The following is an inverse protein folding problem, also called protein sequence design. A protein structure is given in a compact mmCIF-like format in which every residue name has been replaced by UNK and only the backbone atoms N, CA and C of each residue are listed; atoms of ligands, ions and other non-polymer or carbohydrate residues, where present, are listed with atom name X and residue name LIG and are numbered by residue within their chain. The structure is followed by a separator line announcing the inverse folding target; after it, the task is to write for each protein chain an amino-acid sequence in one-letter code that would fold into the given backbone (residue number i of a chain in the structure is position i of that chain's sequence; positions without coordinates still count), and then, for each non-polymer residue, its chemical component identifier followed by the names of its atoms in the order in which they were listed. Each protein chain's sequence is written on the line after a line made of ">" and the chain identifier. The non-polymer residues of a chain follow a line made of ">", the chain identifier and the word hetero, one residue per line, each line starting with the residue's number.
data_IF_455083834115
#
_entry.id   IF_455083834115
#
_cell.length_a   1.000
_cell.length_b   1.000
_cell.length_c   1.000
_cell.angle_alpha   90.00
_cell.angle_beta   90.00
_cell.angle_gamma   90.00
#
_symmetry.space_group_name_H-M   'P 1'
#
loop_
_entity.id
_entity.type
_entity.pdbx_description
1 polymer ?
#
# COMPACT_ATOMS: atom_id res chain seq x y z
N UNK A 1 6.75 11.01 17.16
CA UNK A 1 5.42 10.71 16.60
C UNK A 1 5.31 9.86 15.64
N UNK A 2 4.02 9.48 15.82
CA UNK A 2 3.78 8.14 14.56
C UNK A 2 3.48 8.91 13.39
N UNK A 3 3.81 8.31 12.32
CA UNK A 3 3.74 8.37 10.87
C UNK A 3 2.82 8.03 10.17
N UNK A 4 1.86 9.14 9.89
CA UNK A 4 0.44 8.67 8.75
C UNK A 4 0.84 8.42 7.64
N UNK A 5 -0.01 7.40 7.10
CA UNK A 5 0.32 6.74 5.95
C UNK A 5 -0.91 6.66 4.82
N UNK A 6 -1.36 7.28 3.70
CA UNK A 6 -2.32 6.32 2.79
C UNK A 6 -1.40 5.89 1.86
N UNK A 7 -2.35 4.14 2.09
CA UNK A 7 -1.70 3.12 0.66
C UNK A 7 -2.69 2.87 -0.51
N UNK A 8 -3.58 3.80 -0.69
CA UNK A 8 -3.98 3.84 -1.86
C UNK A 8 -4.45 4.96 -2.47
N UNK A 9 -3.09 5.59 -3.38
CA UNK A 9 -3.51 6.31 -3.97
C UNK A 9 -3.52 5.78 -5.70
N UNK A 10 -4.55 5.69 -6.55
CA UNK A 10 -4.89 5.42 -7.91
C UNK A 10 -4.25 6.09 -8.81
N UNK A 11 -3.13 5.39 -9.26
CA UNK A 11 -2.43 5.91 -10.89
C UNK A 11 -3.24 6.32 -11.95
N UNK A 12 -4.09 7.29 -11.96
CA UNK A 12 -4.82 7.13 -13.65
C UNK A 12 -3.94 7.64 -14.34
N UNK A 13 -4.04 7.59 -15.38
CA UNK A 13 -4.03 7.75 -17.14
C UNK A 13 -2.81 9.26 -16.95
N UNK A 14 -2.96 10.00 -16.07
CA UNK A 14 -2.38 11.81 -16.17
C UNK A 14 -1.58 11.52 -15.46
N UNK A 15 0.01 11.79 -15.18
CA UNK A 15 0.81 11.77 -14.44
C UNK A 15 0.67 12.97 -13.58
N UNK A 16 0.01 14.29 -14.37
CA UNK A 16 0.14 15.74 -13.77
C UNK A 16 -0.75 15.46 -12.75
N UNK A 17 -1.96 14.71 -12.80
CA UNK A 17 -2.90 14.42 -11.72
C UNK A 17 -2.24 13.76 -10.44
N UNK A 18 -1.40 12.92 -11.33
CA UNK A 18 -0.92 12.16 -9.75
C UNK A 18 0.34 12.52 -8.91
N UNK A 19 0.73 13.60 -10.03
CA UNK A 19 1.84 14.36 -9.00
C UNK A 19 1.01 15.73 -7.66
N UNK A 20 0.19 16.36 -8.63
CA UNK A 20 -0.81 17.27 -8.05
C UNK A 20 -1.25 16.37 -6.20
N UNK A 21 -1.53 14.79 -6.39
CA UNK A 21 -2.14 14.03 -5.31
C UNK A 21 -1.50 13.66 -4.49
N UNK A 22 0.28 13.60 -4.63
CA UNK A 22 1.31 13.62 -4.11
C UNK A 22 1.68 14.71 -3.47
N UNK A 23 1.80 15.44 -4.23
CA UNK A 23 1.84 17.50 -2.84
C UNK A 23 0.48 17.55 -2.12
N UNK A 24 -0.48 17.14 -2.36
CA UNK A 24 -1.56 17.33 -1.76
C UNK A 24 -1.29 16.59 -0.44
N UNK A 25 -0.94 15.32 -0.86
CA UNK A 25 -0.90 14.46 0.31
C UNK A 25 -0.02 14.95 1.39
N UNK A 26 1.22 15.41 0.70
CA UNK A 26 2.28 15.92 1.76
C UNK A 26 1.84 16.79 2.33
N UNK A 27 1.14 18.07 1.85
CA UNK A 27 0.32 19.36 2.39
C UNK A 27 -0.63 18.45 3.35
N UNK A 28 -1.39 17.94 3.58
CA UNK A 28 -2.15 16.98 4.46
C UNK A 28 -1.63 16.56 5.69
N UNK A 29 0.18 16.55 5.59
CA UNK A 29 0.86 15.79 6.35
C UNK A 29 1.05 14.17 6.38
N UNK A 30 0.64 13.69 5.18
CA UNK A 30 1.03 12.23 4.81
C UNK A 30 2.65 12.09 5.11
N UNK A 31 3.21 11.06 5.61
CA UNK A 31 4.83 10.89 5.41
C UNK A 31 4.89 9.72 4.30
N UNK A 32 3.97 8.85 4.01
CA UNK A 32 4.02 8.43 3.26
C UNK A 32 2.66 7.51 2.57
N UNK A 33 3.38 7.39 0.91
CA UNK A 33 2.00 7.11 0.19
C UNK A 33 2.29 6.09 -0.70
N UNK A 34 1.33 5.16 -0.91
CA UNK A 34 1.72 4.00 -1.79
C UNK A 34 1.01 4.27 -3.21
N UNK A 35 1.41 4.08 -4.62
CA UNK A 35 0.56 4.35 -5.71
C UNK A 35 0.53 3.11 -6.38
N UNK A 36 -1.24 2.87 -6.15
CA UNK A 36 -1.23 1.40 -6.46
C UNK A 36 -1.67 1.07 -8.23
N UNK A 37 -1.14 -0.33 -8.50
CA UNK A 37 -1.24 -0.82 -9.77
C UNK A 37 -2.86 -1.37 -9.65
N UNK A 38 -3.60 -1.61 -10.15
CA UNK A 38 -4.90 -2.72 -9.87
C UNK A 38 -5.21 -2.83 -11.30
N UNK A 39 -5.06 -4.51 -10.89
CA UNK A 39 -5.04 -5.87 -12.19
C UNK A 39 -6.31 -6.66 -11.98
N UNK A 40 -7.13 -6.38 -12.71
CA UNK A 40 -8.25 -7.26 -13.17
C UNK A 40 -7.98 -8.31 -13.91
N UNK A 41 -7.87 -9.40 -13.90
CA UNK A 41 -7.47 -11.23 -15.02
C UNK A 41 -8.89 -11.27 -15.98
N UNK A 42 -9.18 -10.30 -16.71
CA UNK A 42 -10.33 -10.64 -17.89
C UNK A 42 -9.59 -12.06 -19.01
N UNK A 43 -8.33 -12.68 -19.06
CA UNK A 43 -7.75 -13.30 -19.51
C UNK A 43 -7.26 -14.31 -18.58
N UNK A 44 -6.77 -15.38 -18.73
CA UNK A 44 -5.96 -16.11 -18.14
C UNK A 44 -3.89 -16.13 -18.49
N UNK A 45 -3.89 -14.91 -19.65
CA UNK A 45 -2.28 -14.74 -20.03
C UNK A 45 -2.41 -13.64 -19.83
N UNK A 46 -2.79 -12.42 -18.15
CA UNK A 46 -2.26 -11.60 -18.47
C UNK A 46 -1.10 -10.98 -17.34
N UNK A 47 -0.25 -10.51 -18.14
CA UNK A 47 1.17 -10.52 -17.41
C UNK A 47 0.95 -9.36 -16.29
N UNK A 48 1.88 -9.10 -15.08
CA UNK A 48 1.44 -8.45 -14.11
C UNK A 48 2.86 -7.77 -14.85
N UNK A 49 2.41 -6.00 -14.85
CA UNK A 49 3.26 -4.89 -15.69
C UNK A 49 4.81 -4.92 -14.35
N UNK A 50 5.31 -4.25 -15.00
CA UNK A 50 6.58 -3.73 -13.44
C UNK A 50 6.57 -2.42 -12.99
N UNK A 51 5.98 -2.46 -11.84
CA UNK A 51 5.76 -1.05 -10.96
C UNK A 51 6.58 -0.18 -11.70
N UNK A 52 6.38 1.10 -12.11
CA UNK A 52 7.12 2.39 -12.72
C UNK A 52 8.07 3.04 -11.45
N UNK A 53 9.13 3.36 -12.01
CA UNK A 53 9.85 3.41 -11.30
C UNK A 53 9.76 5.34 -10.56
N UNK A 54 9.84 4.86 -8.83
CA UNK A 54 9.51 6.39 -8.48
C UNK A 54 10.06 8.03 -8.85
N UNK A 55 11.48 7.30 -8.70
CA UNK A 55 12.43 8.30 -9.80
C UNK A 55 12.03 9.03 -11.22
N UNK A 56 11.16 7.82 -11.79
CA UNK A 56 11.04 8.42 -13.58
C UNK A 56 9.52 9.06 -13.11
N UNK A 57 8.85 8.84 -12.38
CA UNK A 57 7.41 9.62 -11.91
C UNK A 57 7.70 11.34 -11.48
N UNK A 58 8.85 10.94 -10.41
CA UNK A 58 8.86 12.57 -9.73
C UNK A 58 10.71 12.68 -9.77
N UNK A 59 10.86 14.19 -10.26
CA UNK A 59 12.11 14.76 -9.95
C UNK A 59 12.47 15.32 -8.59
N UNK A 60 11.86 15.43 -8.09
CA UNK A 60 12.01 15.72 -6.68
C UNK A 60 10.12 15.77 -6.43
N UNK A 61 10.55 14.92 -4.86
CA UNK A 61 9.61 14.73 -3.68
C UNK A 61 9.33 16.07 -2.59
N UNK A 62 7.63 16.09 -2.87
CA UNK A 62 7.49 17.44 -2.15
C UNK A 62 7.77 16.96 -0.38
N UNK A 63 8.05 18.18 0.36
CA UNK A 63 8.10 17.68 1.90
C UNK A 63 6.81 17.74 2.10
N UNK A 64 6.72 16.88 3.61
CA UNK A 64 5.58 16.79 4.36
C UNK A 64 5.36 18.32 4.68
N UNK A 65 4.38 18.93 5.45
CA UNK A 65 3.84 19.63 6.21
C UNK A 65 3.90 18.95 7.57
N UNK A 66 4.78 20.14 8.26
CA UNK A 66 5.21 19.91 9.91
C UNK A 66 6.29 18.30 9.46
N UNK A 67 6.88 18.26 9.29
CA UNK A 67 8.03 17.52 8.98
C UNK A 67 9.15 18.19 7.70
N UNK A 68 10.33 17.74 8.19
CA UNK A 68 11.23 18.65 7.44
C UNK A 68 12.17 17.44 6.71
N UNK A 69 11.00 16.28 6.25
CA UNK A 69 11.86 15.29 5.86
C UNK A 69 10.52 15.02 3.96
N UNK A 70 11.35 14.82 3.03
CA UNK A 70 10.38 14.60 1.89
C UNK A 70 9.55 13.38 2.37
N UNK A 71 8.93 13.10 1.34
CA UNK A 71 7.28 11.96 1.46
C UNK A 71 8.04 11.04 0.50
N UNK A 72 7.78 9.49 1.20
CA UNK A 72 8.01 8.53 0.97
C UNK A 72 7.18 7.82 -0.18
N UNK A 73 7.55 7.68 -1.08
CA UNK A 73 6.34 6.74 -2.05
C UNK A 73 7.16 5.31 -2.61
N UNK A 74 5.79 4.64 -2.31
CA UNK A 74 5.64 3.29 -2.65
C UNK A 74 4.83 2.95 -3.77
N UNK A 75 5.32 1.36 -4.02
CA UNK A 75 4.27 1.21 -5.18
C UNK A 75 4.01 -0.31 -3.91
N UNK A 76 2.22 -0.67 -5.03
CA UNK A 76 1.22 -1.34 -4.36
C UNK A 76 0.62 -1.38 -5.62
N UNK A 77 0.26 -3.29 -5.59
CA UNK A 77 -0.48 -4.02 -6.76
C UNK A 77 -1.43 -4.52 -5.72
N UNK A 78 -2.41 -4.17 -6.33
CA UNK A 78 -3.75 -4.82 -6.10
C UNK A 78 -4.56 -5.98 -7.09
N UNK A 79 -4.85 -7.06 -6.58
CA UNK A 79 -5.52 -8.01 -7.61
C UNK A 79 -6.81 -7.71 -7.29
N UNK A 80 -7.49 -8.04 -8.53
CA UNK A 80 -8.97 -7.89 -7.87
C UNK A 80 -8.97 -9.88 -8.65
N UNK A 81 -9.62 -10.88 -7.70
CA UNK A 81 -9.64 -12.05 -7.92
C UNK A 81 -11.15 -12.71 -7.55
N UNK A 82 -11.59 -13.02 -9.24
CA UNK A 82 -13.02 -13.61 -9.12
C UNK A 82 -12.89 -15.00 -9.39
N UNK A 83 -11.72 -15.33 -9.43
CA UNK A 83 -11.58 -16.80 -9.88
C UNK A 83 -10.80 -17.07 -9.35
N UNK A 84 -10.38 -18.68 -8.84
CA UNK A 84 -9.07 -19.36 -7.93
C UNK A 84 -8.22 -19.36 -8.96
N UNK A 85 -8.10 -19.63 -9.65
CA UNK A 85 -6.74 -19.59 -10.98
C UNK A 85 -6.17 -18.31 -10.66
N UNK A 86 -6.47 -17.76 -10.59
CA UNK A 86 -6.07 -16.04 -10.36
C UNK A 86 -5.12 -16.14 -9.30
N UNK A 87 -5.63 -16.70 -8.22
CA UNK A 87 -4.87 -16.98 -7.03
C UNK A 87 -3.30 -17.58 -7.61
N UNK A 88 -3.13 -18.68 -8.55
CA UNK A 88 -2.13 -19.23 -8.81
C UNK A 88 -1.06 -18.18 -9.04
N UNK A 89 -0.79 -17.39 -10.03
CA UNK A 89 -0.59 -15.86 -9.99
C UNK A 89 0.08 -15.27 -8.78
N UNK A 90 -0.34 -15.50 -7.43
CA UNK A 90 0.50 -14.80 -6.43
C UNK A 90 0.90 -16.28 -6.01
N UNK A 91 0.65 -17.47 -5.24
CA UNK A 91 0.78 -18.34 -5.15
C UNK A 91 2.37 -18.80 -5.87
N UNK A 92 2.15 -18.67 -6.69
CA UNK A 92 3.98 -18.69 -7.72
C UNK A 92 4.61 -17.86 -7.47
N UNK A 93 4.92 -17.56 -6.66
CA UNK A 93 5.56 -16.31 -6.06
C UNK A 93 6.33 -15.32 -7.69
N UNK A 94 5.11 -14.94 -8.39
CA UNK A 94 5.57 -14.20 -9.73
C UNK A 94 6.80 -13.55 -9.39
N UNK A 95 8.19 -13.58 -9.65
CA UNK A 95 8.91 -12.57 -9.87
C UNK A 95 8.73 -11.07 -9.70
N UNK A 96 7.84 -11.21 -10.71
CA UNK A 96 6.98 -9.27 -11.04
C UNK A 96 5.86 -8.89 -9.62
N UNK A 97 5.36 -9.85 -8.42
CA UNK A 97 4.90 -9.36 -7.39
C UNK A 97 5.89 -9.67 -6.45
N UNK A 98 7.38 -9.62 -6.52
CA UNK A 98 8.02 -9.02 -5.91
C UNK A 98 8.53 -7.77 -5.84
N UNK A 99 8.20 -7.08 -6.82
CA UNK A 99 8.74 -5.82 -7.34
C UNK A 99 8.04 -4.91 -6.37
N UNK A 100 6.70 -5.07 -6.31
CA UNK A 100 5.89 -4.15 -5.63
C UNK A 100 6.04 -3.89 -4.13
N UNK A 101 6.03 -3.44 -3.51
CA UNK A 101 6.42 -2.99 -2.08
C UNK A 101 5.75 -3.28 -1.27
N UNK A 102 3.91 -3.52 -1.38
CA UNK A 102 2.86 -4.35 -1.36
C UNK A 102 2.13 -4.59 -1.79
N UNK A 103 1.16 -5.82 -1.39
CA UNK A 103 0.18 -6.26 -1.98
C UNK A 103 -0.75 -6.62 -1.48
N UNK A 104 -1.73 -6.88 -2.45
CA UNK A 104 -3.14 -6.24 -1.89
C UNK A 104 -4.26 -7.19 -2.68
N UNK A 105 -5.24 -7.93 -2.41
CA UNK A 105 -6.21 -8.77 -2.93
C UNK A 105 -7.49 -8.12 -2.88
N UNK A 106 -8.54 -8.49 -3.66
CA UNK A 106 -9.74 -8.07 -3.81
C UNK A 106 -10.50 -9.06 -4.01
N UNK A 107 -11.00 -9.80 -2.89
CA UNK A 107 -11.62 -11.31 -3.22
C UNK A 107 -12.84 -10.80 -3.21
N UNK A 108 -13.83 -11.72 -4.80
CA UNK A 108 -15.20 -11.87 -4.82
C UNK A 108 -16.39 -12.22 -4.41
N UNK A 109 -15.91 -13.26 -4.11
CA UNK A 109 -16.52 -14.35 -3.41
C UNK A 109 -16.24 -14.62 -2.02
N UNK A 110 -16.79 -15.65 -0.86
CA UNK A 110 -16.47 -16.31 0.45
C UNK A 110 -15.54 -16.82 0.03
N UNK A 111 -15.24 -17.65 -0.55
CA UNK A 111 -14.46 -19.02 -0.96
C UNK A 111 -12.77 -18.38 -1.39
N UNK A 112 -13.00 -17.43 -2.06
CA UNK A 112 -11.70 -16.39 -2.47
C UNK A 112 -11.36 -15.32 -1.03
N UNK A 113 -12.55 -14.65 -0.24
CA UNK A 113 -12.31 -14.16 1.02
C UNK A 113 -11.56 -15.12 1.77
N UNK A 114 -11.83 -16.66 2.09
CA UNK A 114 -11.33 -17.15 2.80
C UNK A 114 -9.55 -17.33 2.67
N UNK A 115 -9.78 -18.15 0.90
CA UNK A 115 -8.50 -18.60 0.79
C UNK A 115 -7.51 -17.49 0.70
N UNK A 116 -7.78 -15.87 0.62
CA UNK A 116 -6.59 -15.07 0.80
C UNK A 116 -6.52 -14.21 1.91
N UNK A 117 -7.29 -14.79 3.20
CA UNK A 117 -6.88 -14.68 4.61
C UNK A 117 -6.17 -16.00 5.19
N UNK A 118 -6.12 -17.33 4.56
CA UNK A 118 -5.22 -18.29 4.90
C UNK A 118 -4.43 -18.77 4.38
N UNK A 119 -4.74 -18.70 2.71
CA UNK A 119 -2.98 -19.15 1.99
C UNK A 119 -2.46 -18.54 1.04
N UNK A 120 -2.85 -17.35 1.16
CA UNK A 120 -2.54 -16.63 0.38
C UNK A 120 -1.10 -15.70 0.68
N UNK A 121 -0.11 -15.57 0.53
CA UNK A 121 1.05 -14.43 0.78
C UNK A 121 0.58 -13.00 0.69
N UNK A 122 0.05 -12.18 0.98
CA UNK A 122 -0.50 -11.13 0.60
C UNK A 122 -0.43 -10.04 2.04
N UNK A 123 0.04 -8.77 1.72
CA UNK A 123 0.18 -7.95 2.92
C UNK A 123 -1.52 -7.48 3.30
N UNK A 124 -2.42 -7.14 2.16
CA UNK A 124 -3.65 -6.24 2.64
C UNK A 124 -4.82 -7.26 2.16
N UNK A 125 -5.97 -7.46 2.08
CA UNK A 125 -7.08 -7.61 2.35
C UNK A 125 -7.82 -6.47 1.51
N UNK A 126 -8.20 -6.48 0.38
CA UNK A 126 -9.63 -5.41 0.30
C UNK A 126 -10.92 -5.43 0.02
N UNK A 127 -11.47 -5.01 1.21
CA UNK A 127 -12.86 -5.16 1.51
C UNK A 127 -13.47 -4.13 0.75
N UNK A 128 -14.46 -4.92 -0.72
CA UNK A 128 -15.53 -3.92 -1.15
C UNK A 128 -16.29 -2.65 -0.38
N UNK A 129 -16.70 -1.53 -0.95
CA UNK A 129 -16.99 -0.72 -0.15
C UNK A 129 -17.98 -0.44 -0.90
N UNK A 130 -18.02 -0.48 -2.61
CA UNK A 130 -19.44 0.18 -2.96
C UNK A 130 -20.49 -0.59 -3.51
N UNK A 131 -20.61 -1.76 -3.42
CA UNK A 131 -21.86 -2.63 -3.56
C UNK A 131 -21.76 -3.79 -2.36
N UNK A 132 -23.16 -4.24 -2.02
CA UNK A 132 -23.58 -5.13 -1.30
C UNK A 132 -22.88 -6.19 -1.82
N UNK A 133 -21.72 -6.53 -0.25
CA UNK A 133 -21.25 -7.54 -0.30
C UNK A 133 -21.97 -8.95 -0.47
N UNK A 134 -21.77 -9.76 -1.21
CA UNK A 134 -22.50 -11.18 -1.90
C UNK A 134 -22.28 -12.20 -0.43
N UNK A 135 -21.42 -11.72 0.86
CA UNK A 135 -21.48 -12.97 1.17
C UNK A 135 -20.95 -12.58 2.66
N UNK A 136 -21.23 -13.04 3.84
CA UNK A 136 -20.99 -12.09 5.68
C UNK A 136 -19.66 -12.84 5.82
N UNK A 137 -18.99 -12.24 6.66
CA UNK A 137 -17.53 -12.45 7.44
C UNK A 137 -17.92 -13.28 8.17
N UNK A 138 -16.62 -14.39 8.17
CA UNK A 138 -16.57 -15.49 9.16
C UNK A 138 -15.23 -14.88 10.06
N UNK A 139 -15.63 -15.23 11.38
CA UNK A 139 -14.47 -15.26 12.23
C UNK A 139 -13.03 -15.84 12.15
N UNK A 140 -13.85 -17.35 11.73
CA UNK A 140 -12.49 -18.10 11.56
C UNK A 140 -11.24 -17.46 10.63
N UNK A 141 -11.11 -17.44 9.42
CA UNK A 141 -10.58 -17.02 8.68
C UNK A 141 -10.02 -14.91 8.64
N UNK A 142 -10.87 -14.50 9.52
CA UNK A 142 -10.14 -13.17 9.75
C UNK A 142 -9.09 -13.12 10.98
N UNK A 143 -9.82 -13.99 12.23
CA UNK A 143 -8.76 -14.65 12.92
C UNK A 143 -7.29 -14.90 12.59
N UNK A 144 -6.89 -15.94 11.53
CA UNK A 144 -6.21 -16.26 10.70
C UNK A 144 -5.10 -15.15 10.23
N UNK A 145 -6.19 -14.12 9.61
CA UNK A 145 -5.22 -13.16 8.75
C UNK A 145 -4.91 -12.36 9.51
N UNK A 146 -5.48 -12.48 11.06
CA UNK A 146 -4.86 -10.98 11.94
C UNK A 146 -3.55 -11.87 12.70
N UNK A 147 -4.05 -12.57 12.81
CA UNK A 147 -2.55 -13.48 13.53
C UNK A 147 -1.06 -13.63 12.44
N UNK A 148 -1.64 -13.79 11.15
CA UNK A 148 -0.40 -13.86 10.14
C UNK A 148 0.03 -12.54 10.18
N UNK A 149 -0.91 -10.95 10.45
CA UNK A 149 -0.08 -9.91 10.46
C UNK A 149 -0.75 -8.96 9.04
N UNK A 150 -1.49 -9.77 8.30
CA UNK A 150 -2.52 -9.35 7.12
C UNK A 150 -3.89 -8.59 7.52
N UNK A 151 -3.73 -7.00 7.22
CA UNK A 151 -4.79 -5.93 7.34
C UNK A 151 -5.66 -5.93 6.14
N UNK A 152 -6.82 -5.56 6.90
CA UNK A 152 -7.94 -5.31 6.12
C UNK A 152 -8.15 -4.17 5.87
N UNK A 153 -8.33 -3.82 4.84
CA UNK A 153 -7.94 -2.32 4.05
C UNK A 153 -9.74 -1.87 3.45
N UNK A 154 -10.07 -0.94 4.44
CA UNK A 154 -11.37 0.01 4.13
C UNK A 154 -11.36 1.45 3.05
N UNK A 155 -11.72 0.82 2.22
CA UNK A 155 -11.31 2.43 1.11
C UNK A 155 -12.21 3.47 1.46
N UNK A 156 -12.34 4.41 1.35
CA UNK A 156 -13.35 5.56 1.78
C UNK A 156 -13.50 6.49 1.28
N UNK A 157 -12.90 6.60 0.15
CA UNK A 157 -13.88 7.31 -1.36
C UNK A 157 -14.89 7.13 -1.85
N UNK A 158 -15.84 5.99 -1.77
CA UNK A 158 -16.93 5.65 -2.54
C UNK A 158 -18.01 6.39 -1.49
N UNK A 159 -17.58 6.78 0.26
CA UNK A 159 -18.51 7.34 0.61
C UNK A 159 -18.65 8.58 0.85
N UNK A 160 -17.63 9.38 0.12
CA UNK A 160 -17.71 10.61 0.29
C UNK A 160 -18.32 11.16 -1.83
N UNK A 161 -18.43 9.77 -2.40
CA UNK A 161 -18.29 10.31 -3.89
C UNK A 161 -19.58 10.26 -3.91
N UNK A 162 -20.87 9.40 -3.56
CA UNK A 162 -22.17 8.83 -4.16
C UNK A 162 -22.76 8.64 -2.73
N UNK A 163 -23.62 8.62 -2.89
CA UNK A 163 -24.82 8.79 -2.00
C UNK A 163 -25.30 7.14 -1.32
N UNK A 164 -25.24 6.84 -2.58
CA UNK A 164 -25.80 5.08 -2.55
C UNK A 164 -24.62 4.34 -1.83
N UNK A 165 -23.28 4.64 -2.98
CA UNK A 165 -22.00 3.89 -2.37
C UNK A 165 -21.89 4.14 -0.95
N UNK A 166 -21.98 4.85 -0.19
CA UNK A 166 -21.65 6.14 1.06
C UNK A 166 -22.19 4.51 1.63
N UNK A 167 -23.77 4.05 1.58
CA UNK A 167 -24.72 3.59 2.42
C UNK A 167 -23.95 1.90 2.23
N UNK A 168 -23.30 1.05 1.32
CA UNK A 168 -22.66 0.43 0.92
C UNK A 168 -21.23 0.25 1.79
N UNK A 169 -20.86 1.39 1.84
CA UNK A 169 -19.32 1.37 2.44
C UNK A 169 -19.47 1.46 4.02
N UNK A 170 -20.95 2.15 4.78
CA UNK A 170 -20.94 2.42 6.45
C UNK A 170 -20.98 0.79 6.61
N UNK A 171 -22.48 0.13 5.82
CA UNK A 171 -22.80 -1.00 6.23
C UNK A 171 -21.82 -1.79 5.85
N UNK A 172 -20.72 -2.03 5.22
CA UNK A 172 -20.33 -3.20 4.96
C UNK A 172 -18.53 -3.04 5.88
N UNK A 173 -18.52 -1.73 6.18
CA UNK A 173 -17.59 -1.56 7.54
C UNK A 173 -17.99 -2.19 8.80
N UNK A 174 -19.04 -1.59 8.89
CA UNK A 174 -20.12 -2.59 10.44
C UNK A 174 -19.99 -3.70 10.50
N UNK A 175 -20.12 -4.18 9.64
CA UNK A 175 -20.05 -5.74 9.51
C UNK A 175 -18.77 -6.39 9.57
N UNK A 176 -17.77 -6.00 9.44
CA UNK A 176 -16.53 -6.51 9.02
C UNK A 176 -16.10 -5.92 10.84
N UNK A 177 -16.50 -4.63 11.33
CA UNK A 177 -15.86 -4.77 12.90
C UNK A 177 -16.55 -5.18 13.94
N UNK A 178 -18.11 -6.20 13.25
CA UNK A 178 -18.32 -6.78 14.38
C UNK A 178 -18.00 -7.86 14.46
N UNK A 179 -17.02 -8.46 13.51
CA UNK A 179 -15.97 -9.78 13.32
C UNK A 179 -14.59 -9.15 13.84
N UNK A 180 -14.49 -8.08 13.46
CA UNK A 180 -13.09 -8.34 13.64
C UNK A 180 -12.53 -7.50 15.16
N UNK A 181 -13.57 -6.53 15.60
CA UNK A 181 -13.19 -5.94 16.24
C UNK A 181 -12.23 -4.55 16.19
N UNK A 182 -11.83 -4.41 15.08
CA UNK A 182 -11.05 -3.03 14.65
C UNK A 182 -9.57 -3.97 14.96
N UNK A 183 -9.02 -5.26 15.09
CA UNK A 183 -8.07 -5.42 14.61
C UNK A 183 -7.10 -5.50 13.41
N UNK A 184 -6.30 -5.17 12.88
CA UNK A 184 -5.54 -4.67 11.77
C UNK A 184 -6.34 -4.60 10.37
N UNK A 185 -7.09 -3.67 10.91
CA UNK A 185 -7.97 -2.77 9.99
C UNK A 185 -6.99 -1.34 9.18
N UNK A 186 -7.23 -1.35 8.17
CA UNK A 186 -6.51 0.09 7.58
C UNK A 186 -7.63 0.98 6.78
N UNK A 187 -7.72 2.48 6.91
CA UNK A 187 -8.10 3.18 5.68
C UNK A 187 -7.34 4.04 4.79
N UNK A 188 -7.75 4.01 3.71
CA UNK A 188 -7.14 4.17 2.33
C UNK A 188 -8.42 5.30 1.77
N UNK A 189 -7.59 5.87 1.04
CA UNK A 189 -8.29 6.89 -0.09
C UNK A 189 -8.29 6.08 -1.12
N UNK A 190 -7.73 4.94 -1.50
CA UNK A 190 -8.22 5.35 -3.51
C UNK A 190 -8.62 6.07 -4.55
N UNK A 191 -7.53 7.66 -4.10
CA UNK A 191 -8.26 9.01 -4.41
C UNK A 191 -7.54 8.53 -5.79
N UNK A 192 -8.40 9.64 -6.60
CA UNK A 192 -8.13 9.56 -8.29
C UNK A 192 -7.65 10.95 -8.21
N UNK A 193 -8.49 12.06 -7.83
CA UNK A 193 -8.34 13.15 -7.67
C UNK A 193 -7.72 14.04 -6.49
N UNK A 194 -6.94 14.94 -6.49
CA UNK A 194 -6.68 15.99 -5.46
C UNK A 194 -7.69 16.39 -4.18
N UNK A 195 -9.18 16.38 -5.16
CA UNK A 195 -9.85 16.55 -3.83
C UNK A 195 -10.72 15.39 -2.71
N UNK A 196 -10.21 13.72 -3.40
CA UNK A 196 -11.15 13.14 -2.38
C UNK A 196 -9.75 12.60 -1.18
N UNK A 197 -8.83 13.27 -1.37
CA UNK A 197 -7.91 12.92 -0.38
C UNK A 197 -8.53 13.61 0.77
N UNK A 198 -8.04 13.47 2.25
CA UNK A 198 -8.55 13.79 3.03
C UNK A 198 -7.46 13.93 4.40
N UNK A 199 -7.34 14.58 5.34
CA UNK A 199 -6.47 15.08 6.06
C UNK A 199 -6.26 13.30 7.00
N UNK A 200 -5.12 13.54 7.69
CA UNK A 200 -5.66 12.31 8.17
C UNK A 200 -6.04 12.00 9.44
N UNK A 201 -6.61 12.98 10.17
CA UNK A 201 -6.93 12.61 11.77
C UNK A 201 -9.09 13.11 11.15
N UNK A 202 -9.23 13.67 9.89
CA UNK A 202 -10.21 13.50 9.03
C UNK A 202 -10.73 12.35 9.06
N UNK A 203 -10.00 11.68 8.47
CA UNK A 203 -10.05 10.20 8.33
C UNK A 203 -9.67 9.57 9.79
N UNK A 204 -9.72 9.52 9.99
CA UNK A 204 -9.46 9.02 11.77
C UNK A 204 -10.68 8.68 11.80
N UNK A 205 -11.41 10.43 12.19
CA UNK A 205 -12.49 10.50 12.23
C UNK A 205 -14.29 9.43 11.75
N UNK A 206 -13.53 9.80 10.65
CA UNK A 206 -14.92 8.39 9.52
C UNK A 206 -14.42 7.34 10.16
N UNK A 207 -12.94 6.87 10.75
CA UNK A 207 -12.85 5.72 10.87
C UNK A 207 -14.20 5.22 12.61
N UNK A 208 -14.29 6.18 13.28
CA UNK A 208 -15.52 6.38 14.00
C UNK A 208 -16.63 5.83 13.85
N UNK A 209 -17.02 6.38 12.30
CA UNK A 209 -18.06 6.68 11.57
C UNK A 209 -18.48 4.72 11.05
N UNK A 210 -17.62 4.45 11.03
CA UNK A 210 -17.00 2.69 10.40
C UNK A 210 -17.09 1.94 11.54
N UNK A 211 -17.07 2.32 12.77
CA UNK A 211 -17.12 1.35 14.19
C UNK A 211 -16.02 1.28 14.89
N UNK A 212 -14.85 1.98 14.52
CA UNK A 212 -14.08 1.62 15.18
C UNK A 212 -14.13 2.25 16.23
N UNK A 213 -12.94 2.11 17.38
CA UNK A 213 -12.96 2.99 18.51
C UNK A 213 -11.78 3.88 18.43
N UNK A 214 -12.14 5.50 19.13
CA UNK A 214 -10.75 6.22 18.72
C UNK A 214 -9.86 5.95 18.43
N UNK A 215 -9.07 5.14 19.40
CA UNK A 215 -7.79 4.58 19.57
C UNK A 215 -7.35 4.15 18.32
N UNK A 216 -8.60 2.91 17.82
CA UNK A 216 -8.34 1.93 16.58
C UNK A 216 -8.46 2.88 15.10
N UNK A 217 -9.49 3.60 15.47
CA UNK A 217 -9.76 4.65 14.11
C UNK A 217 -8.49 5.79 14.26
N UNK A 218 -7.71 5.84 14.89
CA UNK A 218 -6.14 6.56 14.69
C UNK A 218 -4.69 5.90 14.38
N UNK A 219 -5.15 4.23 14.84
CA UNK A 219 -4.15 3.11 14.46
C UNK A 219 -3.98 2.85 13.00
N UNK A 220 -5.59 2.68 12.23
CA UNK A 220 -5.78 2.18 11.34
C UNK A 220 -5.16 3.45 9.98
N UNK A 221 -4.80 4.84 10.64
CA UNK A 221 -4.15 5.73 9.50
C UNK A 221 -2.49 5.85 9.96
N UNK A 222 -1.96 5.09 10.69
CA UNK A 222 -0.76 5.28 11.57
C UNK A 222 -0.08 3.61 11.92
N UNK A 223 -0.34 3.12 12.82
CA UNK A 223 0.03 2.15 13.48
C UNK A 223 -0.06 0.68 12.80
N UNK A 224 -1.25 0.45 11.97
CA UNK A 224 -1.96 -0.61 11.71
C UNK A 224 -0.67 -0.13 10.24
N UNK A 225 -1.01 0.55 9.47
CA UNK A 225 -0.55 1.15 7.84
C UNK A 225 0.83 0.74 8.23
N UNK A 226 1.88 0.50 9.28
CA UNK A 226 3.53 0.94 9.41
C UNK A 226 3.57 -0.75 9.35
N UNK A 227 2.78 -1.26 10.02
CA UNK A 227 2.86 -2.72 10.31
C UNK A 227 2.02 -3.56 8.93
N UNK A 228 1.51 -3.03 8.28
CA UNK A 228 1.42 -3.61 6.77
C UNK A 228 2.56 -3.27 6.22
N UNK A 229 2.96 -2.03 6.07
CA UNK A 229 4.64 -1.75 4.98
C UNK A 229 5.80 -2.79 5.92
N UNK A 230 5.56 -3.29 7.04
CA UNK A 230 6.68 -4.18 7.60
C UNK A 230 6.28 -5.26 6.94
N UNK A 231 5.18 -5.33 7.36
CA UNK A 231 4.75 -6.77 6.72
C UNK A 231 5.38 -6.90 5.00
N UNK A 232 4.59 -6.05 4.09
CA UNK A 232 5.41 -5.94 2.67
C UNK A 232 7.16 -6.06 2.62
N UNK A 233 7.43 -5.67 3.21
CA UNK A 233 9.28 -5.42 3.64
C UNK A 233 10.19 -6.70 3.43
N UNK A 234 9.06 -7.72 5.05
CA UNK A 234 9.61 -8.81 5.64
C UNK A 234 9.34 -9.94 4.15
N UNK A 235 7.84 -9.81 3.44
CA UNK A 235 7.89 -10.58 2.07
C UNK A 235 8.52 -10.38 1.11
N UNK A 236 9.34 -9.28 0.84
CA UNK A 236 9.85 -9.07 -0.50
C UNK A 236 11.75 -9.57 -0.16
N UNK A 237 11.65 -9.73 1.54
CA UNK A 237 13.56 -10.16 1.64
C UNK A 237 13.24 -11.47 1.69
N UNK A 238 12.98 -11.87 2.82
CA UNK A 238 12.96 -13.76 3.20
C UNK A 238 12.68 -13.75 4.62
N UNK A 239 11.47 -13.48 4.58
CA UNK A 239 10.58 -13.25 6.02
C UNK A 239 11.06 -13.11 7.47
N UNK A 240 12.13 -13.27 7.71
CA UNK A 240 13.20 -13.46 8.81
C UNK A 240 14.49 -12.58 8.59
N UNK A 241 15.14 -12.52 7.55
CA UNK A 241 16.61 -12.04 7.32
C UNK A 241 16.92 -10.63 5.77
N UNK A 242 16.70 -9.60 6.65
CA UNK A 242 16.93 -8.27 5.60
C UNK A 242 18.08 -8.06 5.11
N UNK A 243 19.11 -8.51 3.67
CA UNK A 243 20.18 -8.14 3.53
C UNK A 243 20.11 -6.94 2.77
N UNK A 244 20.84 -5.80 3.04
CA UNK A 244 20.95 -4.33 2.73
C UNK A 244 22.54 -4.36 2.35
N UNK A 245 23.03 -4.10 1.11
CA UNK A 245 23.99 -3.77 0.67
C UNK A 245 24.72 -1.94 1.41
N UNK A 246 25.05 -1.73 1.94
CA UNK A 246 25.43 0.10 2.74
C UNK A 246 26.35 -0.08 1.31
N UNK A 247 26.11 0.33 0.68
CA UNK A 247 27.30 1.48 0.12
C UNK A 247 27.69 2.87 0.72
N UNK A 248 29.04 2.84 1.15
CA UNK A 248 29.77 4.14 1.81
C UNK A 248 29.05 5.20 0.66
N UNK A 249 28.46 6.27 1.26
CA UNK A 249 28.63 7.24 0.20
C UNK A 249 29.77 8.08 -0.10
N UNK A 250 30.17 8.45 -1.50
CA UNK A 250 31.63 9.22 -1.92
C UNK A 250 31.54 10.48 -0.68
N UNK A 251 32.76 10.69 -0.11
CA UNK A 251 33.40 11.47 1.13
C UNK A 251 33.78 12.65 -0.03
N UNK A 252 33.63 13.85 -0.25
CA UNK A 252 33.96 15.03 -1.06
C UNK A 252 35.67 14.98 -0.31
N UNK A 253 36.32 14.28 -0.16
CA UNK A 253 37.33 14.12 0.05
C UNK A 253 38.65 13.30 -0.60
N UNK A 254 37.97 12.94 -1.37
CA UNK A 254 38.83 11.50 -2.66
C UNK A 254 39.34 12.20 -3.76
N UNK A 255 38.48 13.20 -4.39
CA UNK A 255 39.30 14.07 -5.87
C UNK A 255 40.62 14.44 -6.23
N UNK A 256 41.42 14.28 -4.57
CA UNK A 256 42.88 15.13 -4.81
C UNK A 256 44.14 13.78 -5.18
N UNK A 257 43.18 12.60 -5.02
CA UNK A 257 44.50 11.83 -5.02
C UNK A 257 44.23 10.98 -6.51
N UNK A 258 44.95 11.63 -7.51
CA UNK A 258 45.20 11.15 -9.02
C UNK A 258 46.80 10.29 -8.67
N UNK A 259 46.69 8.71 -8.88
CA UNK A 259 47.81 8.06 -8.46
C UNK A 259 48.87 8.38 -9.67
N UNK A 260 49.62 8.69 -9.23
CA UNK A 260 51.40 8.53 -9.92
C UNK A 260 51.10 8.21 -11.41
N UNK A 261 51.34 8.21 -12.26
CA UNK A 261 51.26 8.24 -13.45
C UNK A 261 53.36 7.51 -13.58
N UNK A 262 53.29 6.27 -13.67
CA UNK A 262 54.76 5.68 -13.93
C UNK A 262 55.16 5.91 -15.20
N UNK A 263 56.49 6.89 -14.65
CA UNK A 263 57.15 7.52 -15.43
C UNK A 263 57.94 6.37 -16.90
N UNK A 264 58.08 6.25 -17.78
CA UNK A 264 58.88 5.39 -18.41
C UNK A 264 60.03 5.68 -18.35
N UNK A 265 61.14 4.62 -17.80
CA UNK A 265 62.72 5.13 -18.06
C UNK A 265 62.77 4.66 -19.29
N UNK A 266 63.12 5.63 -20.05
CA UNK A 266 64.45 5.75 -20.82
C UNK A 266 65.82 5.54 -20.18
N UNK A 267 66.62 4.32 -20.92
CA UNK A 267 67.89 4.28 -20.58
C UNK A 267 68.04 3.46 -22.07
N UNK A 268 69.00 4.27 -23.15
CA UNK A 268 70.59 4.87 -23.28
C UNK A 268 70.98 3.73 -24.45
#
# INVERSE_FOLDING_TARGET
>A
MAVFADLDLRAGSDLKALRGLVENAAHLGYSVVAINHVVEFKEKKQEIEKPVAVSELFTTLPMVQGKSRPIKVLTRLTIIVSDPSHCNVLRATSSRVRLYDIVAVFPKTEKLFHVACTHLDVDLVCITVTEKLPFYFKRPPINVAVDRGVCFELVYSPAIKDSTMRRYTISNALNLMQVCKGKNVIISSAAERPLEIRGPYDVANLGLLFGLSESDAKAAVSTNCRAALLHGETRKTAFGIISTVKKPRPSEADEDSLPACKKAKCEG
#
